data_IF_669496295991
#
_entry.id   IF_669496295991
#
_cell.length_a   1.000
_cell.length_b   1.000
_cell.length_c   1.000
_cell.angle_alpha   90.00
_cell.angle_beta   90.00
_cell.angle_gamma   90.00
#
_symmetry.space_group_name_H-M   'P 1'
#
loop_
_entity.id
_entity.type
_entity.pdbx_description
1 polymer ?
#
# COMPACT_ATOMS: atom_id res chain seq x y z
N UNK A 1 14.11 -0.24 1.56
CA UNK A 1 12.53 -0.07 2.50
C UNK A 1 11.64 -0.88 1.92
N UNK A 2 10.68 -1.77 2.72
CA UNK A 2 9.94 -3.24 2.82
C UNK A 2 8.82 -2.19 1.94
N UNK A 3 7.95 -3.28 1.86
CA UNK A 3 6.47 -2.69 1.21
C UNK A 3 5.29 -1.96 2.75
N UNK A 4 5.86 -2.82 3.26
CA UNK A 4 4.88 -2.32 4.45
C UNK A 4 5.26 -0.78 5.09
N UNK A 5 6.97 -0.66 5.09
CA UNK A 5 7.23 0.74 5.56
C UNK A 5 6.81 1.76 4.89
N UNK A 6 7.35 0.94 3.31
CA UNK A 6 7.22 2.18 2.10
C UNK A 6 5.48 2.90 2.01
N UNK A 7 4.41 2.13 2.40
CA UNK A 7 3.58 2.37 2.13
C UNK A 7 3.21 3.40 3.15
N UNK A 8 3.26 3.16 4.28
CA UNK A 8 2.90 4.10 5.49
C UNK A 8 4.15 5.37 5.55
N UNK A 9 4.79 5.13 4.86
CA UNK A 9 6.09 6.51 4.78
C UNK A 9 5.69 7.21 3.49
N UNK A 10 5.21 6.86 2.85
CA UNK A 10 4.69 7.32 1.61
C UNK A 10 3.52 7.91 1.94
N UNK A 11 2.49 7.05 2.66
CA UNK A 11 1.41 8.07 3.01
C UNK A 11 1.39 9.36 4.23
N UNK A 12 2.29 8.85 5.22
CA UNK A 12 2.72 10.04 5.75
C UNK A 12 2.85 11.20 5.07
N UNK A 13 4.15 10.88 4.22
CA UNK A 13 4.54 12.07 3.43
C UNK A 13 3.82 12.60 3.11
N UNK A 14 2.34 12.47 2.33
CA UNK A 14 1.49 12.69 1.63
C UNK A 14 0.18 13.21 2.65
N UNK A 15 0.56 12.69 4.40
CA UNK A 15 -0.61 13.67 4.88
C UNK A 15 -1.53 12.79 5.50
N UNK A 16 -1.82 11.55 4.41
CA UNK A 16 -3.13 11.10 5.05
C UNK A 16 -3.06 9.78 6.30
N UNK A 17 -4.60 10.16 7.18
CA UNK A 17 -4.38 9.19 7.75
C UNK A 17 -4.47 7.84 7.21
N UNK A 18 -4.57 6.64 7.49
CA UNK A 18 -5.12 5.16 7.32
C UNK A 18 -6.28 5.12 6.35
N UNK A 19 -7.47 5.78 7.56
CA UNK A 19 -8.97 5.83 6.71
C UNK A 19 -9.11 6.59 5.73
N UNK A 20 -8.09 7.63 5.56
CA UNK A 20 -8.14 8.38 4.05
C UNK A 20 -7.70 7.85 3.04
N UNK A 21 -5.98 7.00 3.20
CA UNK A 21 -5.69 6.79 2.22
C UNK A 21 -6.32 5.66 1.72
N UNK A 22 -7.20 4.37 2.77
CA UNK A 22 -7.60 3.08 2.11
C UNK A 22 -9.41 3.89 1.10
N UNK A 23 -9.66 4.91 1.66
CA UNK A 23 -10.88 5.60 0.74
C UNK A 23 -10.05 5.93 -0.40
N UNK A 24 -9.23 6.16 -0.77
CA UNK A 24 -8.87 6.70 -1.58
C UNK A 24 -8.18 5.57 -2.84
N UNK A 25 -7.79 4.53 -2.22
CA UNK A 25 -7.27 3.76 -3.15
C UNK A 25 -8.82 2.08 -3.16
N UNK A 26 -9.44 2.74 -2.39
CA UNK A 26 -11.08 1.82 -2.11
C UNK A 26 -10.36 0.18 -2.14
N UNK A 27 -10.09 0.89 -0.74
CA UNK A 27 -10.00 -0.98 0.02
C UNK A 27 -9.97 -0.71 1.55
N UNK A 28 -10.73 -1.75 1.92
CA UNK A 28 -10.71 -1.43 3.83
C UNK A 28 -9.81 -0.77 4.61
N UNK A 29 -9.97 -0.42 5.55
CA UNK A 29 -8.79 0.27 6.31
C UNK A 29 -8.24 -0.93 7.14
N UNK A 30 -9.19 -1.87 7.68
CA UNK A 30 -8.26 -2.79 8.17
C UNK A 30 -7.12 -3.49 6.76
N UNK A 31 -7.74 -3.75 6.30
CA UNK A 31 -6.31 -4.37 4.98
C UNK A 31 -5.40 -3.41 4.70
N UNK A 32 -5.57 -1.96 4.94
CA UNK A 32 -4.56 -0.97 4.60
C UNK A 32 -3.58 -1.50 6.31
N UNK A 33 -4.19 -1.20 7.69
CA UNK A 33 -3.48 -1.61 8.29
C UNK A 33 -2.35 -2.29 8.36
N UNK A 34 -3.62 -4.06 7.69
CA UNK A 34 -2.31 -4.90 8.14
C UNK A 34 -1.34 -5.17 7.19
N UNK A 35 -1.72 -4.02 5.82
CA UNK A 35 -0.05 -4.23 4.72
C UNK A 35 1.04 -3.12 5.86
N UNK A 36 0.20 -2.19 6.48
CA UNK A 36 1.33 -1.28 7.14
C UNK A 36 1.90 -2.18 8.32
N UNK A 37 1.17 -3.11 8.90
CA UNK A 37 2.08 -3.94 9.88
C UNK A 37 2.56 -5.50 9.29
N UNK A 38 2.64 -5.22 8.26
CA UNK A 38 3.39 -6.54 7.42
C UNK A 38 3.12 -7.67 7.75
N UNK A 39 1.17 -8.07 7.96
CA UNK A 39 0.29 -9.21 8.25
C UNK A 39 -0.14 -9.90 7.12
N UNK A 40 -0.27 -8.86 6.38
CA UNK A 40 -0.69 -9.43 4.99
C UNK A 40 0.23 -9.00 3.96
N UNK A 41 -0.06 -9.69 2.67
CA UNK A 41 0.83 -9.50 1.49
C UNK A 41 -0.05 -8.33 0.73
N UNK A 42 0.06 -7.44 0.00
CA UNK A 42 -1.06 -7.02 -0.97
C UNK A 42 -1.47 -7.33 -2.42
N UNK A 43 -2.66 -7.73 -2.49
CA UNK A 43 -2.77 -8.57 -3.80
C UNK A 43 -2.89 -7.04 -4.64
N UNK A 44 -2.28 -7.66 -6.07
CA UNK A 44 -1.77 -6.77 -6.97
C UNK A 44 -2.66 -5.87 -7.44
N UNK A 45 -4.25 -6.25 -7.22
CA UNK A 45 -4.56 -4.52 -7.70
C UNK A 45 -4.46 -3.92 -6.49
N UNK A 46 -4.93 -3.82 -5.42
CA UNK A 46 -4.49 -3.11 -4.24
C UNK A 46 -3.42 -2.49 -4.52
N UNK A 47 -2.29 -2.94 -5.03
CA UNK A 47 -0.86 -2.24 -4.75
C UNK A 47 -1.37 -1.32 -5.61
N UNK A 48 -1.59 -1.80 -6.91
CA UNK A 48 -1.55 -0.70 -8.19
C UNK A 48 -2.42 0.48 -7.80
N UNK A 49 -3.57 0.42 -7.48
CA UNK A 49 -4.13 1.25 -6.73
C UNK A 49 -3.30 1.98 -5.84
N UNK A 50 -3.01 1.94 -4.43
CA UNK A 50 -2.28 2.27 -3.81
C UNK A 50 -1.22 3.11 -4.40
N UNK A 51 -0.13 2.36 -5.35
CA UNK A 51 0.46 3.05 -5.71
C UNK A 51 0.42 4.72 -6.61
N UNK A 52 -1.06 4.53 -7.21
CA UNK A 52 -1.67 5.52 -8.18
C UNK A 52 -1.86 6.80 -7.10
N UNK A 53 -2.06 5.99 -5.70
CA UNK A 53 -2.74 6.97 -4.98
C UNK A 53 -1.58 7.88 -4.34
N UNK A 54 -0.32 7.55 -3.77
CA UNK A 54 0.97 7.17 -3.74
C UNK A 54 1.60 8.14 -4.67
N UNK A 55 1.59 8.16 -5.81
CA UNK A 55 2.53 9.23 -6.76
C UNK A 55 3.46 8.19 -7.18
N UNK A 56 3.50 6.83 -7.10
CA UNK A 56 4.63 6.14 -7.39
C UNK A 56 4.40 4.80 -8.32
N UNK A 57 5.18 4.58 -8.91
CA UNK A 57 5.05 3.07 -9.75
C UNK A 57 4.27 1.94 -9.21
N UNK A 58 3.66 1.09 -9.33
CA UNK A 58 3.30 -0.23 -8.81
C UNK A 58 4.71 -1.40 -8.85
N UNK A 59 5.92 -0.76 -9.70
CA UNK A 59 6.95 -1.82 -9.32
C UNK A 59 7.67 -0.88 -8.35
N UNK A 60 8.02 0.19 -8.10
CA UNK A 60 8.34 0.81 -7.47
C UNK A 60 7.94 0.89 -6.10
N UNK A 61 6.65 0.27 -5.54
CA UNK A 61 6.32 0.30 -4.56
C UNK A 61 6.27 -0.99 -4.08
N UNK A 62 6.61 -2.25 -4.74
CA UNK A 62 6.27 -3.66 -4.27
C UNK A 62 7.97 -4.20 -4.92
N UNK A 63 8.73 -3.76 -5.53
CA UNK A 63 9.58 -3.76 -5.54
C UNK A 63 10.56 -4.72 -4.54
N UNK A 64 10.42 -4.48 -3.28
CA UNK A 64 11.26 -5.53 -2.30
C UNK A 64 10.79 -5.98 -1.79
N UNK A 65 9.42 -6.75 -2.21
CA UNK A 65 8.04 -7.59 -2.05
C UNK A 65 7.90 -8.71 -3.04
N UNK A 66 8.56 -9.91 -2.92
CA UNK A 66 8.53 -11.10 -3.17
C UNK A 66 7.23 -12.18 -3.55
N UNK A 67 6.47 -12.02 -2.67
CA UNK A 67 5.39 -12.19 -2.60
C UNK A 67 4.26 -11.31 -2.41
N UNK A 68 3.81 -10.50 -3.65
CA UNK A 68 2.52 -10.05 -3.97
C UNK A 68 1.52 -11.12 -4.41
N UNK A 69 0.08 -10.58 -4.15
CA UNK A 69 -0.67 -11.75 -4.73
C UNK A 69 -1.30 -11.52 -6.26
N UNK A 70 -0.74 -12.45 -7.21
CA UNK A 70 -1.18 -12.39 -8.45
C UNK A 70 -2.53 -12.41 -8.75
N UNK A 71 -3.49 -11.35 -9.15
CA UNK A 71 -4.82 -11.65 -9.27
C UNK A 71 -5.84 -11.18 -10.25
#
# INVERSE_FOLDING_TARGET
>A
MKFPDKVRYLRLKKGYTQTELANLANISQPALQAYEAGKAKPLKNNAIQLAKILGVSYEELVEDEKSVIEK
#
